data_IF_461372000228
#
_entry.id   IF_461372000228
#
_cell.length_a   1.000
_cell.length_b   1.000
_cell.length_c   1.000
_cell.angle_alpha   90.00
_cell.angle_beta   90.00
_cell.angle_gamma   90.00
#
_symmetry.space_group_name_H-M   'P 1'
#
loop_
_entity.id
_entity.type
_entity.pdbx_description
1 polymer ?
#
# COMPACT_ATOMS: atom_id res chain seq x y z
N UNK A 1 -4.79 5.16 -4.27
CA UNK A 1 -5.89 4.46 -3.32
C UNK A 1 -5.97 3.53 -2.73
N UNK A 2 -6.45 3.40 -1.64
CA UNK A 2 -6.56 2.09 -0.74
C UNK A 2 -7.31 1.38 -0.75
N UNK A 3 -7.04 0.29 -1.03
CA UNK A 3 -9.04 -0.69 -0.52
C UNK A 3 -8.13 -2.11 -0.13
N UNK A 4 -9.82 -2.94 0.90
CA UNK A 4 -9.67 -4.04 0.94
C UNK A 4 -8.55 -3.78 2.21
N UNK A 5 -8.86 -2.62 3.01
CA UNK A 5 -7.92 -2.55 4.43
C UNK A 5 -7.94 -3.39 5.79
N UNK A 6 -7.25 -4.28 5.84
CA UNK A 6 -6.99 -5.06 7.30
C UNK A 6 -5.78 -4.81 8.12
N UNK A 7 -6.37 -4.77 9.35
CA UNK A 7 -5.37 -5.05 10.36
C UNK A 7 -5.10 -5.84 11.60
N UNK A 8 -4.32 -6.50 11.40
CA UNK A 8 -4.22 -7.85 12.26
C UNK A 8 -2.98 -7.73 13.11
N UNK A 9 -3.71 -7.69 14.41
CA UNK A 9 -2.66 -7.17 15.20
C UNK A 9 -1.99 -8.59 16.39
N UNK A 10 -0.53 -8.29 16.16
CA UNK A 10 -0.11 -9.76 16.90
C UNK A 10 0.80 -9.13 18.18
N UNK A 11 1.59 -10.16 19.08
CA UNK A 11 1.91 -9.49 20.13
C UNK A 11 3.52 -8.34 19.71
N UNK A 12 3.86 -8.78 18.71
CA UNK A 12 5.34 -8.10 18.87
C UNK A 12 4.61 -7.24 17.24
N UNK A 13 4.21 -7.35 16.49
CA UNK A 13 3.87 -6.76 15.84
C UNK A 13 2.23 -6.71 15.04
N UNK A 14 2.09 -5.61 14.08
CA UNK A 14 0.71 -5.06 13.82
C UNK A 14 1.09 -5.15 12.14
N UNK A 15 -0.05 -6.49 11.37
CA UNK A 15 0.19 -6.55 9.99
C UNK A 15 -1.02 -5.65 9.56
N UNK A 16 -0.62 -4.49 8.99
CA UNK A 16 -1.48 -3.96 7.70
C UNK A 16 -1.60 -4.23 6.56
N UNK A 17 -2.33 -4.87 5.95
CA UNK A 17 -3.06 -5.33 4.38
C UNK A 17 -3.76 -4.66 3.50
N UNK A 18 -3.55 -4.60 2.89
CA UNK A 18 -3.99 -3.57 2.04
C UNK A 18 -3.65 -3.57 0.05
N UNK A 19 -4.77 -3.38 -0.69
CA UNK A 19 -4.24 -3.15 -2.25
C UNK A 19 -4.24 -1.64 -1.80
N UNK A 20 -2.96 -1.37 -3.00
CA UNK A 20 -2.91 -0.03 -3.42
C UNK A 20 -2.74 0.18 -4.76
N UNK A 21 -3.55 1.32 -4.91
CA UNK A 21 -4.16 1.13 -6.45
C UNK A 21 -3.46 2.74 -7.06
N UNK A 22 -2.79 2.78 -7.79
CA UNK A 22 -2.01 3.29 -8.78
C UNK A 22 -2.80 3.77 -9.84
N UNK A 23 -2.01 4.79 -10.48
CA UNK A 23 -2.37 4.80 -11.92
C UNK A 23 -2.39 4.24 -12.54
N UNK A 24 -2.67 3.73 -14.05
CA UNK A 24 -2.02 3.34 -14.85
C UNK A 24 -1.61 3.36 -15.28
N UNK A 25 -1.25 4.49 -16.07
CA UNK A 25 0.06 5.21 -16.51
C UNK A 25 1.15 5.22 -16.06
N UNK A 26 1.16 4.57 -14.67
CA UNK A 26 2.45 5.02 -13.68
C UNK A 26 3.53 3.17 -14.10
N UNK A 27 4.33 3.75 -14.20
CA UNK A 27 5.65 3.09 -14.73
C UNK A 27 5.60 1.71 -13.19
N UNK A 28 6.31 0.44 -13.41
CA UNK A 28 6.56 -0.40 -12.87
C UNK A 28 7.30 0.53 -11.63
N UNK A 29 8.28 0.97 -11.95
CA UNK A 29 9.44 1.35 -10.81
C UNK A 29 8.37 2.38 -10.31
N UNK A 30 7.42 3.51 -10.59
CA UNK A 30 7.43 4.19 -10.08
C UNK A 30 6.34 3.86 -8.75
N UNK A 31 5.63 2.80 -9.26
CA UNK A 31 4.54 1.98 -8.44
C UNK A 31 5.38 1.66 -7.49
N UNK A 32 6.24 0.92 -7.33
CA UNK A 32 7.45 0.68 -6.34
C UNK A 32 8.12 1.41 -5.80
N UNK A 33 8.50 2.41 -6.02
CA UNK A 33 9.06 3.22 -5.40
C UNK A 33 7.86 4.12 -4.68
N UNK A 34 6.93 4.37 -4.76
CA UNK A 34 5.44 4.92 -4.11
C UNK A 34 5.28 4.05 -2.96
N UNK A 35 4.79 2.75 -3.08
CA UNK A 35 5.13 1.38 -2.08
C UNK A 35 5.98 1.40 -1.07
N UNK A 36 7.12 1.78 -1.49
CA UNK A 36 8.28 1.84 -0.40
C UNK A 36 8.09 3.22 0.56
N UNK A 37 7.88 4.12 0.07
CA UNK A 37 7.96 5.53 0.46
C UNK A 37 6.82 5.45 1.62
N UNK A 38 5.28 4.96 1.28
CA UNK A 38 4.49 4.56 2.50
C UNK A 38 4.77 3.74 3.38
N UNK A 39 5.50 2.27 3.42
CA UNK A 39 5.70 1.77 3.84
C UNK A 39 6.70 2.21 4.85
N UNK A 40 7.62 3.46 4.49
CA UNK A 40 8.69 3.77 5.59
C UNK A 40 7.51 4.68 6.55
N UNK A 41 7.04 5.29 5.84
CA UNK A 41 6.52 6.56 6.61
C UNK A 41 5.30 5.67 7.37
N UNK A 42 4.48 4.72 7.38
CA UNK A 42 3.68 4.40 8.24
C UNK A 42 5.20 3.37 9.22
N UNK A 43 6.05 3.10 8.79
CA UNK A 43 6.77 2.56 10.08
C UNK A 43 7.62 3.64 10.51
N UNK A 44 7.67 5.27 10.32
CA UNK A 44 7.87 5.88 11.25
C UNK A 44 6.90 6.10 12.43
N UNK A 45 6.17 6.37 11.36
CA UNK A 45 4.79 6.37 12.53
C UNK A 45 4.09 4.99 13.56
N UNK A 46 4.76 3.85 13.79
CA UNK A 46 4.35 3.20 14.93
C UNK A 46 5.73 2.03 14.15
N UNK A 47 6.93 1.91 14.77
CA UNK A 47 7.75 0.99 14.04
C UNK A 47 7.08 -0.84 14.44
N UNK A 48 6.19 -1.07 15.14
CA UNK A 48 5.13 -2.34 14.52
C UNK A 48 4.25 -2.84 13.33
N UNK A 49 4.00 -1.84 13.02
CA UNK A 49 3.53 -2.32 11.37
C UNK A 49 4.66 -2.71 10.82
N UNK A 50 3.87 -3.85 10.20
CA UNK A 50 4.37 -4.28 9.12
C UNK A 50 3.43 -4.86 7.85
N UNK A 51 3.90 -4.25 7.00
CA UNK A 51 3.08 -3.67 5.62
C UNK A 51 2.71 -4.97 4.70
N UNK A 52 1.97 -5.23 4.55
CA UNK A 52 1.71 -6.67 3.04
C UNK A 52 0.83 -5.80 2.48
N UNK A 53 1.61 -5.33 1.13
CA UNK A 53 0.88 -4.49 -0.03
C UNK A 53 0.92 -4.97 -1.10
N UNK A 54 -0.33 -5.16 -2.16
CA UNK A 54 -0.52 -5.45 -3.47
C UNK A 54 -0.74 -4.35 -4.11
N UNK A 55 0.50 -4.11 -4.85
CA UNK A 55 -0.32 -2.88 -6.04
C UNK A 55 -0.88 -3.62 -7.23
N UNK A 56 -2.09 -2.32 -7.53
CA UNK A 56 -2.44 -2.59 -8.17
C UNK A 56 -2.63 -1.00 -9.31
N UNK A 57 -3.31 -1.61 -10.34
CA UNK A 57 -3.21 -0.51 -11.44
C UNK A 57 -4.69 -0.30 -11.72
N UNK A 58 -5.19 0.62 -11.64
CA UNK A 58 -6.67 1.29 -12.19
C UNK A 58 -6.45 1.06 -13.67
N UNK A 59 -8.03 -0.29 -13.42
CA UNK A 59 -8.27 -0.38 -15.09
C UNK A 59 -9.42 0.32 -15.49
N UNK A 60 -10.21 1.11 -15.05
CA UNK A 60 -11.45 2.21 -14.84
C UNK A 60 -11.48 3.25 -15.49
N UNK A 61 -11.79 3.62 -16.44
CA UNK A 61 -11.28 5.10 -17.11
C UNK A 61 -12.67 5.74 -16.61
N UNK A 62 -11.81 6.17 -15.69
CA UNK A 62 -12.50 7.23 -14.78
C UNK A 62 -13.41 8.07 -15.84
N UNK A 63 -13.84 7.92 -16.23
CA UNK A 63 -13.85 8.34 -16.39
C UNK A 63 -14.00 9.35 -16.76
N UNK A 64 -13.92 8.73 -16.61
CA UNK A 64 -14.28 9.58 -16.92
C UNK A 64 -14.32 10.06 -16.88
#
# INVERSE_FOLDING_TARGET
SIHDFRMVNGEKQINLIFDFVIPREYSEEKGNELTLTLMDRLQHHNPKYQCVITLDRSYVEEQR
#
